data_IF_487900261445
#
_entry.id   IF_487900261445
#
_cell.length_a   1.000
_cell.length_b   1.000
_cell.length_c   1.000
_cell.angle_alpha   90.00
_cell.angle_beta   90.00
_cell.angle_gamma   90.00
#
_symmetry.space_group_name_H-M   'P 1'
#
loop_
_entity.id
_entity.type
_entity.pdbx_description
1 polymer ?
#
# COMPACT_ATOMS: atom_id res chain seq x y z
N UNK A 1 35.96 -3.83 54.79
CA UNK A 1 34.88 -2.32 54.59
C UNK A 1 34.05 -2.74 53.60
N UNK A 2 32.98 -2.83 53.84
CA UNK A 2 31.35 -2.57 53.50
C UNK A 2 31.80 -2.84 51.82
N UNK A 3 30.74 -4.04 51.44
CA UNK A 3 30.22 -4.25 50.36
C UNK A 3 28.95 -2.89 50.08
N UNK A 4 28.60 -2.39 49.26
CA UNK A 4 28.27 -1.61 48.83
C UNK A 4 26.76 -2.36 48.12
N UNK A 5 25.42 -2.06 48.84
CA UNK A 5 24.37 -2.93 47.97
C UNK A 5 23.74 -1.82 46.82
N UNK A 6 23.49 -3.28 45.97
CA UNK A 6 22.87 -2.79 44.60
C UNK A 6 21.73 -1.97 44.73
N UNK A 7 21.44 -1.26 44.39
CA UNK A 7 19.82 0.22 44.00
C UNK A 7 19.33 -1.24 42.86
N UNK A 8 18.28 -2.04 43.13
CA UNK A 8 17.74 -2.23 42.46
C UNK A 8 16.07 -0.96 42.25
N UNK A 9 16.38 -0.07 41.61
CA UNK A 9 15.27 1.21 40.83
C UNK A 9 13.81 0.38 40.44
N UNK A 10 13.34 -0.14 41.26
CA UNK A 10 11.83 -0.29 40.59
C UNK A 10 11.67 0.69 40.23
N UNK A 11 11.94 1.12 38.58
CA UNK A 11 11.06 2.01 37.95
C UNK A 11 10.08 2.50 38.14
N UNK A 12 9.39 3.62 38.63
CA UNK A 12 7.81 3.56 39.65
C UNK A 12 7.08 3.75 38.00
N UNK A 13 5.59 3.47 38.86
CA UNK A 13 4.67 3.65 37.82
C UNK A 13 4.45 4.53 37.02
N UNK A 14 4.81 5.70 37.59
CA UNK A 14 4.98 7.15 37.07
C UNK A 14 5.89 7.74 36.07
N UNK A 15 6.79 7.01 36.25
CA UNK A 15 7.93 7.50 35.37
C UNK A 15 7.68 6.66 34.05
N UNK A 16 7.05 5.37 34.43
CA UNK A 16 6.53 4.91 33.05
C UNK A 16 5.97 5.75 32.39
N UNK A 17 4.84 5.90 33.09
CA UNK A 17 3.63 7.16 32.45
C UNK A 17 4.20 7.89 31.52
N UNK A 18 4.96 8.46 32.11
CA UNK A 18 5.62 9.63 31.58
C UNK A 18 6.20 9.14 30.21
N UNK A 19 6.82 8.61 30.59
CA UNK A 19 7.05 7.74 29.52
C UNK A 19 6.79 7.49 27.92
N UNK A 20 5.75 6.83 28.39
CA UNK A 20 4.77 6.89 27.08
C UNK A 20 4.10 7.99 27.08
N UNK A 21 3.77 9.22 27.70
CA UNK A 21 3.31 10.16 27.37
C UNK A 21 3.12 10.81 26.06
N UNK A 22 2.42 10.66 25.55
CA UNK A 22 2.34 10.97 23.64
C UNK A 22 2.41 12.82 23.53
N UNK A 23 3.19 13.46 22.94
CA UNK A 23 3.59 14.31 22.28
C UNK A 23 1.54 15.62 22.27
N UNK A 24 1.51 16.75 22.43
CA UNK A 24 0.22 17.05 22.51
C UNK A 24 -0.49 17.49 21.05
N UNK A 25 0.92 17.22 19.77
CA UNK A 25 0.15 17.30 18.51
C UNK A 25 -0.42 15.97 18.12
N UNK A 26 -0.02 14.55 19.20
CA UNK A 26 -0.16 13.32 18.57
C UNK A 26 -1.50 13.00 19.16
N UNK A 27 -1.74 13.12 20.63
CA UNK A 27 -3.18 13.72 21.03
C UNK A 27 -4.24 14.43 20.17
N UNK A 28 -3.76 15.25 19.81
CA UNK A 28 -4.79 16.00 18.72
C UNK A 28 -5.08 15.07 17.61
N UNK A 29 -3.99 15.08 16.99
CA UNK A 29 -4.68 14.21 15.69
C UNK A 29 -4.87 13.11 15.98
N UNK A 30 -4.68 12.23 16.86
CA UNK A 30 -5.63 10.90 17.50
C UNK A 30 -6.85 11.38 17.29
N UNK A 31 -7.34 12.30 18.59
CA UNK A 31 -9.21 12.95 18.35
C UNK A 31 -9.52 13.57 16.94
N UNK A 32 -8.61 13.77 16.18
CA UNK A 32 -8.93 14.28 14.31
C UNK A 32 -9.20 12.88 13.92
N UNK A 33 -8.24 11.97 13.62
CA UNK A 33 -8.55 10.73 13.10
C UNK A 33 -9.60 9.99 13.71
N UNK A 34 -10.08 10.14 14.87
CA UNK A 34 -11.19 9.33 15.46
C UNK A 34 -12.41 9.61 15.19
N UNK A 35 -12.57 11.29 15.06
CA UNK A 35 -13.53 12.11 14.99
C UNK A 35 -15.12 11.41 15.13
N UNK A 36 -15.73 10.94 14.39
CA UNK A 36 -17.06 10.37 14.55
C UNK A 36 -16.76 8.59 14.32
N UNK A 37 -15.78 7.62 14.34
CA UNK A 37 -15.46 6.37 14.44
C UNK A 37 -15.74 5.97 15.64
N UNK A 38 -16.82 5.44 15.81
CA UNK A 38 -17.22 4.03 16.71
C UNK A 38 -17.24 2.52 15.89
N UNK A 39 -16.16 1.93 16.74
CA UNK A 39 -16.18 0.59 16.73
C UNK A 39 -17.33 -0.62 16.23
N UNK A 40 -17.66 -0.84 15.36
CA UNK A 40 -19.05 -1.64 15.11
C UNK A 40 -19.11 -3.04 16.25
N UNK A 41 -19.82 -3.22 16.62
CA UNK A 41 -20.24 -4.36 17.60
C UNK A 41 -19.95 -5.65 16.91
N UNK A 42 -19.99 -6.04 15.89
CA UNK A 42 -19.40 -6.97 14.95
C UNK A 42 -18.99 -6.23 13.52
N UNK A 43 -17.44 -6.90 13.27
CA UNK A 43 -17.07 -6.60 12.10
C UNK A 43 -18.11 -6.46 10.59
N UNK A 44 -17.86 -5.65 10.09
CA UNK A 44 -18.79 -5.21 8.83
C UNK A 44 -18.81 -6.67 7.70
N UNK A 45 -20.16 -7.00 7.68
CA UNK A 45 -20.51 -7.87 6.91
C UNK A 45 -20.21 -8.01 5.09
N UNK A 46 -19.05 -6.99 4.78
CA UNK A 46 -18.67 -7.06 3.29
C UNK A 46 -17.40 -7.91 3.41
N UNK A 47 -18.06 -9.21 3.68
CA UNK A 47 -16.93 -10.62 3.24
C UNK A 47 -17.08 -10.24 1.78
N UNK A 48 -15.63 -10.20 1.02
CA UNK A 48 -15.88 -10.33 -0.22
C UNK A 48 -16.18 -11.81 -0.34
N UNK A 49 -16.90 -12.21 -0.99
CA UNK A 49 -17.26 -13.44 -1.38
C UNK A 49 -15.91 -13.89 -2.30
N UNK A 50 -15.44 -15.18 -2.32
CA UNK A 50 -14.47 -15.79 -3.30
C UNK A 50 -15.14 -16.19 -4.05
N UNK A 51 -15.36 -15.03 -5.37
CA UNK A 51 -16.24 -15.74 -6.85
C UNK A 51 -15.30 -17.05 -7.25
N UNK A 52 -15.95 -18.36 -7.16
CA UNK A 52 -15.46 -19.37 -8.05
C UNK A 52 -14.68 -18.79 -9.40
N UNK A 53 -13.95 -19.43 -9.51
CA UNK A 53 -12.98 -19.24 -10.68
C UNK A 53 -13.38 -20.37 -11.95
N UNK A 54 -13.84 -19.86 -12.97
CA UNK A 54 -14.05 -20.56 -14.05
C UNK A 54 -13.38 -21.10 -14.80
N UNK A 55 -13.28 -22.50 -15.66
CA UNK A 55 -11.69 -23.35 -16.28
C UNK A 55 -10.82 -22.47 -16.84
N UNK A 56 -11.39 -21.16 -17.48
CA UNK A 56 -10.32 -20.47 -18.56
C UNK A 56 -9.81 -19.14 -17.78
N UNK A 57 -10.73 -18.74 -16.54
CA UNK A 57 -9.67 -17.76 -15.60
C UNK A 57 -8.48 -18.90 -15.03
N UNK A 58 -8.99 -19.95 -14.52
CA UNK A 58 -8.01 -20.84 -13.44
C UNK A 58 -6.81 -21.25 -14.52
N UNK A 59 -6.56 -21.82 -15.89
CA UNK A 59 -5.46 -22.28 -16.77
C UNK A 59 -4.97 -21.13 -16.62
N UNK A 60 -5.60 -20.23 -17.24
CA UNK A 60 -4.91 -18.28 -17.24
C UNK A 60 -4.15 -18.06 -16.01
N UNK A 61 -4.35 -17.90 -14.95
CA UNK A 61 -3.94 -17.56 -14.15
C UNK A 61 -2.50 -18.60 -13.34
N UNK A 62 -2.49 -19.68 -13.56
CA UNK A 62 -2.12 -20.79 -13.14
C UNK A 62 -1.04 -20.44 -14.46
N UNK A 63 -0.84 -20.34 -15.52
CA UNK A 63 0.31 -20.11 -16.89
C UNK A 63 0.79 -18.95 -16.56
N UNK A 64 0.07 -17.89 -16.12
CA UNK A 64 0.37 -16.29 -15.96
C UNK A 64 1.60 -16.39 -14.32
N UNK A 65 1.27 -17.27 -13.30
CA UNK A 65 1.65 -17.77 -12.16
C UNK A 65 3.19 -18.38 -12.56
N UNK A 66 3.44 -19.61 -13.52
CA UNK A 66 4.41 -19.79 -14.00
C UNK A 66 5.27 -19.08 -14.87
N UNK A 67 4.62 -17.97 -15.50
CA UNK A 67 5.28 -17.12 -16.50
C UNK A 67 6.17 -15.95 -14.91
N UNK A 68 5.87 -15.85 -14.59
CA UNK A 68 6.14 -14.95 -13.39
C UNK A 68 6.98 -15.13 -12.63
N UNK A 69 6.88 -16.62 -11.87
CA UNK A 69 7.98 -17.07 -10.95
C UNK A 69 9.04 -17.43 -11.76
N UNK A 70 9.07 -18.00 -13.08
CA UNK A 70 9.98 -18.20 -14.03
C UNK A 70 11.24 -16.74 -14.65
N UNK A 71 10.59 -15.53 -14.77
CA UNK A 71 10.65 -14.27 -15.14
C UNK A 71 11.19 -14.74 -16.71
N UNK A 72 10.11 -15.56 -17.08
CA UNK A 72 9.77 -15.64 -18.65
C UNK A 72 9.72 -14.45 -19.14
N UNK A 73 10.10 -14.51 -20.98
CA UNK A 73 9.82 -13.38 -21.27
C UNK A 73 8.14 -12.77 -21.91
N UNK A 74 7.81 -11.96 -22.23
CA UNK A 74 6.36 -12.19 -22.99
C UNK A 74 6.37 -12.97 -24.48
N UNK A 75 7.25 -13.00 -25.29
CA UNK A 75 7.39 -14.08 -26.33
C UNK A 75 6.75 -15.45 -26.12
N UNK A 76 8.11 -15.99 -24.83
CA UNK A 76 7.51 -17.41 -24.34
C UNK A 76 6.07 -17.51 -23.67
N UNK A 77 5.49 -16.36 -22.87
CA UNK A 77 4.02 -16.72 -23.03
C UNK A 77 3.59 -16.96 -24.03
N UNK A 78 3.42 -15.64 -24.83
CA UNK A 78 2.66 -15.80 -26.03
C UNK A 78 3.20 -17.23 -27.18
N UNK A 79 3.97 -18.10 -26.81
CA UNK A 79 4.72 -19.68 -27.26
C UNK A 79 3.61 -20.54 -26.62
N UNK A 80 4.02 -20.41 -24.86
CA UNK A 80 2.89 -21.39 -24.16
C UNK A 80 1.44 -21.44 -24.38
N UNK A 81 1.16 -20.40 -24.47
CA UNK A 81 -0.49 -20.24 -24.50
C UNK A 81 -1.15 -20.66 -26.06
N UNK A 82 -0.02 -20.61 -27.01
CA UNK A 82 -0.65 -21.36 -28.13
C UNK A 82 -0.60 -23.04 -28.06
N UNK A 83 0.18 -23.14 -27.30
CA UNK A 83 0.72 -25.14 -27.31
C UNK A 83 -0.55 -25.51 -26.26
N UNK A 84 -0.88 -24.08 -25.15
CA UNK A 84 -1.93 -24.95 -24.26
C UNK A 84 -3.59 -24.92 -24.60
N UNK A 85 -3.52 -23.96 -25.87
CA UNK A 85 -4.68 -23.62 -26.51
C UNK A 85 -5.18 -24.87 -27.21
N UNK A 86 -3.89 -25.39 -28.07
CA UNK A 86 -3.91 -26.42 -28.70
C UNK A 86 -4.20 -27.97 -27.95
N UNK A 87 -3.65 -27.98 -26.86
CA UNK A 87 -3.41 -29.43 -26.05
C UNK A 87 -4.78 -29.46 -25.35
N UNK A 88 -5.29 -28.46 -24.93
CA UNK A 88 -6.77 -28.52 -23.47
C UNK A 88 -8.14 -28.11 -24.01
N UNK A 89 -7.79 -27.67 -25.38
CA UNK A 89 -8.98 -27.02 -26.36
C UNK A 89 -9.61 -26.12 -25.90
N UNK A 90 -9.04 -24.81 -24.54
CA UNK A 90 -9.51 -24.00 -23.78
C UNK A 90 -8.89 -23.15 -24.09
N UNK A 91 -9.24 -22.11 -24.31
CA UNK A 91 -9.23 -20.54 -24.50
C UNK A 91 -8.27 -19.85 -23.68
N UNK A 92 -7.06 -19.30 -23.66
CA UNK A 92 -5.63 -18.91 -22.82
C UNK A 92 -6.21 -17.40 -22.64
N UNK A 93 -5.98 -16.29 -21.45
CA UNK A 93 -6.30 -15.25 -21.83
C UNK A 93 -4.95 -14.41 -22.36
N UNK A 94 -4.43 -13.44 -22.68
CA UNK A 94 -3.22 -12.53 -23.39
C UNK A 94 -3.17 -11.79 -22.10
N UNK A 95 -1.02 -11.83 -22.13
CA UNK A 95 -0.74 -11.68 -20.54
C UNK A 95 -1.50 -10.29 -20.13
N UNK A 96 -1.86 -9.29 -20.74
CA UNK A 96 -2.82 -8.14 -20.77
C UNK A 96 -3.83 -8.54 -19.97
N UNK A 97 -5.10 -9.33 -20.58
CA UNK A 97 -6.57 -9.76 -19.96
C UNK A 97 -5.69 -10.71 -18.55
N UNK A 98 -4.84 -11.49 -18.89
CA UNK A 98 -4.97 -11.96 -17.28
C UNK A 98 -4.49 -11.32 -16.27
N UNK A 99 -3.47 -10.35 -16.01
CA UNK A 99 -2.99 -9.32 -15.48
C UNK A 99 -4.47 -8.71 -14.84
N UNK A 100 -5.02 -8.20 -15.66
CA UNK A 100 -6.24 -7.66 -15.45
C UNK A 100 -7.19 -8.25 -14.53
N UNK A 101 -7.71 -9.27 -14.85
CA UNK A 101 -8.54 -10.44 -14.09
C UNK A 101 -7.80 -10.67 -12.95
N UNK A 102 -6.56 -11.00 -12.54
CA UNK A 102 -5.67 -11.02 -11.49
C UNK A 102 -5.84 -9.70 -10.67
N UNK A 103 -5.73 -8.34 -10.86
CA UNK A 103 -6.72 -7.14 -10.13
C UNK A 103 -7.92 -7.33 -9.87
N UNK A 104 -8.76 -7.50 -10.74
CA UNK A 104 -10.36 -7.75 -10.92
C UNK A 104 -10.82 -8.80 -9.58
N UNK A 105 -10.11 -10.19 -9.54
CA UNK A 105 -10.59 -11.29 -8.63
C UNK A 105 -9.87 -10.54 -7.32
N UNK A 106 -8.57 -9.92 -6.81
CA UNK A 106 -8.12 -9.63 -5.68
C UNK A 106 -8.69 -8.07 -5.33
N UNK A 107 -8.90 -7.60 -6.26
CA UNK A 107 -9.54 -5.98 -5.73
C UNK A 107 -8.10 -5.32 -5.37
N UNK A 108 -6.76 -6.31 -5.71
CA UNK A 108 -5.52 -4.83 -5.28
C UNK A 108 -4.97 -4.32 -6.26
N UNK A 109 -5.88 -3.28 -6.47
CA UNK A 109 -5.65 -1.92 -7.28
C UNK A 109 -4.43 -0.74 -6.78
N UNK A 110 -3.14 -0.80 -7.28
CA UNK A 110 -2.29 0.56 -6.81
C UNK A 110 -2.58 1.28 -6.97
N UNK A 111 -2.35 2.43 -5.82
CA UNK A 111 -3.08 3.82 -5.53
C UNK A 111 -1.51 4.29 -5.77
N UNK A 112 -1.96 5.40 -6.73
CA UNK A 112 -1.17 6.04 -7.21
C UNK A 112 -0.75 7.50 -6.51
N UNK A 113 -0.11 7.92 -5.99
CA UNK A 113 -0.24 9.34 -5.23
C UNK A 113 1.01 10.27 -5.51
N UNK A 114 1.15 11.70 -6.22
CA UNK A 114 1.98 12.68 -6.30
C UNK A 114 2.96 12.78 -5.59
N UNK A 115 4.10 12.58 -5.89
CA UNK A 115 5.05 13.24 -4.66
C UNK A 115 6.13 14.33 -5.26
N UNK A 116 6.34 15.21 -4.17
CA UNK A 116 8.09 15.75 -4.33
C UNK A 116 8.83 14.37 -5.53
N UNK A 117 9.40 15.24 -6.58
CA UNK A 117 10.40 14.62 -7.22
C UNK A 117 11.93 14.52 -6.39
N UNK A 118 12.22 15.39 -5.73
CA UNK A 118 13.52 15.26 -4.52
C UNK A 118 12.89 14.30 -3.37
N UNK A 119 11.68 13.69 -3.37
CA UNK A 119 11.30 12.73 -2.29
C UNK A 119 11.38 13.46 -1.27
N UNK A 120 10.62 15.10 -0.77
CA UNK A 120 10.65 15.41 0.66
C UNK A 120 8.76 15.22 0.60
N UNK A 121 8.27 15.72 0.40
CA UNK A 121 6.42 15.09 0.79
C UNK A 121 5.97 14.57 -0.30
N UNK A 122 4.84 13.52 -0.10
CA UNK A 122 3.80 13.01 -0.66
C UNK A 122 2.88 14.11 -0.29
N UNK A 123 1.79 14.66 -1.85
CA UNK A 123 0.77 14.81 -1.94
C UNK A 123 -0.35 14.41 -1.30
N UNK A 124 -0.60 13.74 -0.01
CA UNK A 124 -1.92 13.55 0.38
C UNK A 124 -2.53 14.04 1.69
N UNK A 125 -3.85 13.94 2.08
CA UNK A 125 -4.19 14.46 3.42
C UNK A 125 -3.92 15.97 3.33
N UNK A 126 -3.86 17.14 3.95
CA UNK A 126 -3.63 18.22 3.94
C UNK A 126 -3.05 19.07 3.20
N UNK A 127 -1.54 18.38 2.57
CA UNK A 127 -1.13 18.88 1.65
C UNK A 127 -1.37 18.01 -0.02
N UNK A 128 -2.46 17.73 0.00
CA UNK A 128 -3.03 17.13 -1.30
C UNK A 128 -3.49 18.55 -2.24
N UNK A 129 -3.79 19.50 -1.57
CA UNK A 129 -4.13 21.02 -2.33
C UNK A 129 -3.10 21.52 -3.17
N UNK A 130 -1.63 21.27 -2.22
CA UNK A 130 -0.48 21.97 -2.76
C UNK A 130 0.12 21.60 -4.01
N UNK A 131 0.79 23.05 -4.54
CA UNK A 131 1.23 22.38 -6.21
C UNK A 131 2.86 22.32 -6.15
N UNK A 132 3.20 23.27 -4.95
CA UNK A 132 4.86 23.26 -4.68
C UNK A 132 4.91 22.38 -3.66
N UNK A 133 6.72 21.92 -3.31
CA UNK A 133 6.71 21.08 -1.88
C UNK A 133 7.21 22.67 -1.06
N UNK A 134 6.04 22.56 0.53
CA UNK A 134 6.36 23.19 1.09
C UNK A 134 7.90 22.75 2.06
N UNK A 135 8.19 21.69 2.00
CA UNK A 135 9.80 21.23 2.84
C UNK A 135 11.13 21.87 2.76
N UNK A 136 11.25 22.56 4.28
CA UNK A 136 13.35 22.96 4.06
C UNK A 136 14.16 21.68 4.71
N UNK A 137 14.72 21.58 4.18
CA UNK A 137 15.96 20.63 4.07
C UNK A 137 17.07 21.44 4.66
N UNK A 138 17.55 21.55 5.63
CA UNK A 138 19.05 22.53 6.14
C UNK A 138 18.76 24.20 6.05
N UNK A 139 17.74 23.92 6.51
CA UNK A 139 17.10 25.50 6.41
C UNK A 139 16.89 26.01 4.70
N UNK A 140 16.73 25.16 3.91
CA UNK A 140 16.53 25.76 2.46
C UNK A 140 15.21 25.15 2.04
N UNK A 141 14.10 25.89 1.43
CA UNK A 141 13.12 25.43 1.09
C UNK A 141 13.28 25.19 -0.26
N UNK A 142 12.28 23.80 -0.76
CA UNK A 142 12.67 22.90 -1.27
C UNK A 142 11.77 23.66 -2.71
N UNK A 143 10.97 24.44 -2.61
CA UNK A 143 9.93 24.76 -3.54
C UNK A 143 9.61 24.51 -5.01
N UNK A 144 10.13 23.14 -4.87
CA UNK A 144 10.03 21.99 -6.42
C UNK A 144 8.31 21.92 -6.99
N UNK A 145 8.19 22.17 -8.27
CA UNK A 145 6.88 22.16 -8.69
C UNK A 145 6.00 20.79 -8.57
N UNK A 146 4.81 20.51 -8.17
CA UNK A 146 4.09 19.32 -8.40
C UNK A 146 4.05 18.94 -9.60
N UNK A 147 3.85 19.82 -10.64
CA UNK A 147 3.29 19.45 -11.92
C UNK A 147 4.00 19.97 -13.13
N UNK A 148 4.30 19.32 -14.02
CA UNK A 148 5.44 19.45 -15.39
C UNK A 148 4.68 20.81 -15.57
N UNK A 149 4.77 21.97 -16.33
CA UNK A 149 4.17 23.08 -17.38
C UNK A 149 4.31 22.10 -18.73
N UNK A 150 2.89 21.51 -18.92
CA UNK A 150 2.52 21.08 -19.88
C UNK A 150 1.04 21.20 -20.16
N UNK A 151 0.90 21.24 -21.43
CA UNK A 151 -1.08 21.15 -21.87
C UNK A 151 -1.71 20.02 -20.87
N UNK A 152 -1.46 19.13 -20.19
CA UNK A 152 -1.56 18.83 -19.34
C UNK A 152 -1.04 18.77 -17.57
N UNK A 153 -1.59 18.47 -16.92
CA UNK A 153 -1.14 18.18 -15.03
C UNK A 153 -0.22 17.26 -15.10
N UNK A 154 0.58 16.73 -15.69
CA UNK A 154 2.03 16.08 -15.45
C UNK A 154 2.82 15.89 -14.49
N UNK A 155 1.99 14.92 -13.03
CA UNK A 155 3.01 15.31 -12.06
C UNK A 155 4.94 14.78 -12.45
N UNK A 156 5.55 15.48 -11.62
CA UNK A 156 7.03 14.95 -11.96
C UNK A 156 7.64 13.75 -11.54
N UNK A 157 7.14 13.35 -10.18
CA UNK A 157 6.68 11.76 -9.62
C UNK A 157 6.01 11.56 -8.88
N UNK A 158 5.53 10.37 -8.98
CA UNK A 158 4.57 9.42 -8.30
C UNK A 158 5.48 8.75 -7.47
N UNK A 159 4.49 7.92 -6.89
CA UNK A 159 4.62 6.40 -5.76
C UNK A 159 3.35 5.81 -6.33
N UNK A 160 3.73 4.21 -6.04
CA UNK A 160 2.10 3.26 -6.06
C UNK A 160 2.83 2.80 -4.99
N UNK A 161 1.22 3.07 -3.99
CA UNK A 161 1.62 1.71 -2.78
C UNK A 161 0.24 0.51 -3.29
N UNK A 162 0.36 -0.44 -2.35
CA UNK A 162 -0.89 -1.54 -2.52
C UNK A 162 -1.57 -1.79 -1.47
N UNK A 163 -2.40 -1.57 -1.23
CA UNK A 163 -3.19 -1.62 0.24
C UNK A 163 -3.17 -2.78 0.26
N UNK A 164 -2.41 -3.07 1.56
CA UNK A 164 -2.04 -4.34 2.08
C UNK A 164 -3.59 -4.06 2.85
N UNK A 165 -4.55 -5.45 2.14
CA UNK A 165 -5.79 -5.92 3.14
C UNK A 165 -5.83 -5.92 4.36
N UNK A 166 -6.19 -5.10 5.31
CA UNK A 166 -5.99 -4.86 6.78
C UNK A 166 -7.11 -6.02 7.09
N UNK A 167 -6.98 -7.16 7.06
CA UNK A 167 -7.84 -8.04 7.70
C UNK A 167 -8.14 -7.85 9.01
N UNK A 168 -7.52 -7.09 9.53
CA UNK A 168 -7.33 -7.21 10.73
C UNK A 168 -8.30 -6.85 11.84
N UNK A 169 -9.65 -7.22 11.97
CA UNK A 169 -10.49 -6.98 13.15
C UNK A 169 -10.33 -8.46 13.78
N UNK A 170 -9.33 -8.90 14.30
CA UNK A 170 -9.64 -10.14 15.31
C UNK A 170 -10.06 -9.62 16.65
N UNK A 171 -10.98 -9.02 17.15
CA UNK A 171 -12.01 -8.61 18.50
C UNK A 171 -11.19 -10.50 19.65
#
# INVERSE_FOLDING_TARGET
>A
TNLTPNQNQASSKADLDAYFALPPSVIKLREEMLKDYTCPISPPSDSIEAQPLTKLEYYSLQHYIIWRTTNSTVATYKGYRAVIVQATNTEILSLYKVVKLALDKTHLFPIVVDMCPKSCIAYTGDYAHLNCCPYIRGGVLCKTPRYRQAEKNISHAQFKTLPILGTICRC
#
